data_IF_439459483503
#
_entry.id   IF_439459483503
#
_cell.length_a   1.000
_cell.length_b   1.000
_cell.length_c   1.000
_cell.angle_alpha   90.00
_cell.angle_beta   90.00
_cell.angle_gamma   90.00
#
_symmetry.space_group_name_H-M   'P 1'
#
loop_
_entity.id
_entity.type
_entity.pdbx_description
1 polymer ?
#
# COMPACT_ATOMS: atom_id res chain seq x y z
N UNK A 1 29.03 -5.65 -4.58
CA UNK A 1 28.35 -6.39 -5.91
C UNK A 1 27.66 -4.41 -6.38
N UNK A 2 28.37 -4.32 -7.70
CA UNK A 2 27.70 -2.79 -7.98
C UNK A 2 26.94 -3.58 -8.74
N UNK A 3 25.66 -2.81 -8.66
CA UNK A 3 24.59 -2.88 -9.59
C UNK A 3 24.91 -0.86 -10.28
N UNK A 4 25.07 -1.93 -11.92
CA UNK A 4 24.92 -1.00 -12.79
C UNK A 4 23.81 -0.83 -13.21
N UNK A 5 23.01 0.61 -13.02
CA UNK A 5 22.04 0.95 -13.84
C UNK A 5 22.16 1.13 -15.33
N UNK A 6 21.79 0.17 -15.92
CA UNK A 6 21.61 0.11 -17.50
C UNK A 6 20.71 0.92 -17.75
N UNK A 7 20.89 1.95 -18.65
CA UNK A 7 19.87 3.12 -19.03
C UNK A 7 19.14 2.73 -20.38
N UNK A 8 19.43 1.17 -20.65
CA UNK A 8 18.84 0.80 -22.46
C UNK A 8 17.39 -0.22 -21.49
N UNK A 9 16.74 0.65 -21.81
CA UNK A 9 15.04 0.34 -22.05
C UNK A 9 14.32 -0.45 -20.62
N UNK A 10 13.31 0.52 -20.32
CA UNK A 10 12.60 -0.71 -19.40
C UNK A 10 12.42 -1.89 -19.60
N UNK A 11 13.08 -2.93 -19.39
CA UNK A 11 12.69 -4.30 -19.60
C UNK A 11 11.95 -4.60 -18.63
N UNK A 12 10.71 -4.96 -18.94
CA UNK A 12 9.64 -5.56 -18.00
C UNK A 12 9.72 -7.02 -17.31
N UNK A 13 10.57 -6.44 -16.15
CA UNK A 13 10.73 -7.12 -14.84
C UNK A 13 8.90 -8.38 -14.90
N UNK A 14 8.67 -8.72 -15.48
CA UNK A 14 7.28 -9.64 -14.63
C UNK A 14 7.99 -10.85 -14.05
N UNK A 15 9.06 -11.68 -13.95
CA UNK A 15 9.14 -12.30 -12.95
C UNK A 15 8.85 -11.79 -11.42
N UNK A 16 8.94 -10.62 -11.54
CA UNK A 16 9.27 -9.66 -9.87
C UNK A 16 7.25 -9.70 -9.27
N UNK A 17 6.59 -9.92 -10.40
CA UNK A 17 4.86 -9.89 -9.73
C UNK A 17 4.77 -11.53 -9.39
N UNK A 18 5.63 -12.35 -9.51
CA UNK A 18 5.60 -13.62 -8.81
C UNK A 18 6.31 -13.71 -7.36
N UNK A 19 6.53 -12.84 -7.40
CA UNK A 19 7.58 -12.65 -5.69
C UNK A 19 6.10 -12.40 -4.93
N UNK A 20 6.56 -12.53 -3.45
CA UNK A 20 5.50 -12.46 -2.48
C UNK A 20 5.21 -10.94 -2.21
N UNK A 21 6.19 -10.43 -2.13
CA UNK A 21 6.12 -8.57 -2.10
C UNK A 21 5.70 -7.98 -3.02
N UNK A 22 5.75 -8.47 -4.77
CA UNK A 22 4.96 -8.27 -6.15
C UNK A 22 3.80 -8.46 -5.92
N UNK A 23 2.97 -9.50 -5.00
CA UNK A 23 1.64 -9.85 -4.92
C UNK A 23 1.09 -8.94 -3.95
N UNK A 24 2.23 -8.93 -3.06
CA UNK A 24 1.51 -7.74 -1.63
C UNK A 24 1.04 -6.56 -2.25
N UNK A 25 2.08 -5.71 -3.45
CA UNK A 25 1.75 -4.40 -3.91
C UNK A 25 0.35 -4.96 -4.98
N UNK A 26 0.16 -5.48 -5.73
CA UNK A 26 -1.08 -5.53 -6.12
C UNK A 26 -2.33 -5.92 -4.93
N UNK A 27 -2.50 -6.51 -3.76
CA UNK A 27 -3.33 -6.62 -3.03
C UNK A 27 -3.32 -5.58 -2.23
N UNK A 28 -2.51 -4.65 -1.71
CA UNK A 28 -2.55 -3.10 -1.47
C UNK A 28 -3.07 -1.99 -2.34
N UNK A 29 -2.94 -2.65 -3.82
CA UNK A 29 -3.57 -1.24 -4.62
C UNK A 29 -4.73 -2.21 -5.07
N UNK A 30 -5.38 -2.80 -4.65
CA UNK A 30 -6.56 -3.73 -5.16
C UNK A 30 -7.18 -3.23 -4.22
N UNK A 31 -6.97 -3.54 -2.34
CA UNK A 31 -7.79 -2.94 -1.34
C UNK A 31 -8.24 -1.94 -1.24
N UNK A 32 -6.51 -0.56 -1.41
CA UNK A 32 -6.91 0.55 -1.11
C UNK A 32 -8.10 1.25 -2.49
N UNK A 33 -7.80 0.92 -3.40
CA UNK A 33 -9.35 1.20 -4.97
C UNK A 33 -10.48 0.85 -4.90
N UNK A 34 -10.45 -0.35 -4.18
CA UNK A 34 -12.16 -0.47 -3.10
C UNK A 34 -12.47 0.11 -2.51
N UNK A 35 -11.88 0.15 -1.90
CA UNK A 35 -12.06 1.00 -0.10
C UNK A 35 -11.98 2.58 -0.90
N UNK A 36 -11.61 3.22 -1.87
CA UNK A 36 -11.81 4.76 -1.94
C UNK A 36 -13.15 4.66 -2.67
N UNK A 37 -13.30 3.57 -3.88
CA UNK A 37 -14.44 3.66 -4.84
C UNK A 37 -15.43 3.69 -4.06
N UNK A 38 -15.66 2.82 -2.50
CA UNK A 38 -16.78 2.78 -1.79
C UNK A 38 -16.99 3.98 -1.05
N UNK A 39 -16.07 4.79 -0.63
CA UNK A 39 -15.93 6.32 -0.05
C UNK A 39 -16.27 7.42 -1.40
N UNK A 40 -16.71 7.10 -2.15
CA UNK A 40 -16.38 8.13 -3.26
C UNK A 40 -18.45 7.58 -3.87
N UNK A 41 -18.61 6.29 -3.85
CA UNK A 41 -19.82 6.00 -4.58
C UNK A 41 -20.88 5.84 -3.67
N UNK A 42 -20.63 5.20 -2.31
CA UNK A 42 -21.69 4.60 -1.25
C UNK A 42 -22.02 6.09 -0.69
N UNK A 43 -23.34 6.19 -0.86
CA UNK A 43 -23.64 6.94 0.14
C UNK A 43 -23.94 6.26 1.57
N UNK A 44 -23.04 7.27 2.58
CA UNK A 44 -22.88 7.34 4.06
C UNK A 44 -21.83 6.90 4.02
N UNK A 45 -20.83 6.57 3.02
CA UNK A 45 -19.45 6.11 3.39
C UNK A 45 -18.15 7.39 4.00
N UNK A 46 -18.37 7.25 5.28
CA UNK A 46 -17.85 8.49 5.60
C UNK A 46 -16.80 7.91 7.14
N UNK A 47 -15.94 8.85 7.92
CA UNK A 47 -14.72 8.48 8.68
C UNK A 47 -14.95 9.09 9.96
N UNK A 48 -16.64 9.52 10.13
CA UNK A 48 -16.96 9.90 11.69
C UNK A 48 -16.86 11.33 11.67
N UNK A 49 -16.31 12.40 10.65
CA UNK A 49 -16.49 13.52 10.62
C UNK A 49 -15.33 13.88 9.80
N UNK A 50 -15.65 15.39 9.59
CA UNK A 50 -14.76 16.25 8.07
C UNK A 50 -13.22 16.39 8.09
N UNK A 51 -12.73 16.14 9.49
CA UNK A 51 -11.25 16.15 9.74
C UNK A 51 -11.19 14.67 9.84
N UNK A 52 -11.36 13.82 9.78
CA UNK A 52 -11.43 12.15 10.08
C UNK A 52 -11.57 11.78 8.28
N UNK A 53 -12.47 12.25 7.51
CA UNK A 53 -12.93 12.40 6.30
C UNK A 53 -11.64 13.02 5.47
N UNK A 54 -11.41 14.06 5.83
CA UNK A 54 -9.73 14.53 4.83
C UNK A 54 -8.72 13.65 5.16
N UNK A 55 -8.55 13.27 6.47
CA UNK A 55 -7.39 11.98 6.78
C UNK A 55 -7.45 11.28 5.63
N UNK A 56 -8.49 10.25 6.24
CA UNK A 56 -8.76 8.99 5.59
C UNK A 56 -8.85 9.22 3.75
N UNK A 57 -9.43 10.11 3.37
CA UNK A 57 -9.70 10.16 1.72
C UNK A 57 -8.11 10.72 1.40
N UNK A 58 -7.61 11.36 2.37
CA UNK A 58 -5.94 11.81 1.91
C UNK A 58 -5.32 10.23 1.59
N UNK A 59 -5.08 9.71 2.91
CA UNK A 59 -4.44 8.38 3.13
C UNK A 59 -4.64 7.68 1.86
N UNK A 60 -5.84 6.93 1.67
CA UNK A 60 -6.31 6.48 0.60
C UNK A 60 -5.70 6.85 -0.86
N UNK A 61 -5.65 8.48 -1.19
CA UNK A 61 -5.20 8.93 -2.53
C UNK A 61 -3.66 8.30 -2.29
N UNK A 62 -3.62 8.95 -1.04
CA UNK A 62 -1.59 8.72 -1.31
C UNK A 62 -1.18 7.78 -1.89
N UNK A 63 -1.89 6.48 -0.66
CA UNK A 63 -1.54 4.84 -1.50
C UNK A 63 -1.96 5.08 -3.13
N UNK A 64 -2.88 5.43 -3.80
CA UNK A 64 -2.94 4.80 -4.54
C UNK A 64 -2.16 5.70 -5.79
N UNK A 65 -0.93 6.85 -5.44
CA UNK A 65 -0.19 6.94 -6.62
C UNK A 65 1.12 6.55 -5.72
N UNK A 66 1.25 6.53 -4.65
CA UNK A 66 2.97 6.38 -4.40
C UNK A 66 3.00 4.40 -4.59
N UNK A 67 2.00 3.49 -4.62
CA UNK A 67 1.82 2.43 -4.14
C UNK A 67 2.46 1.71 -5.87
N UNK A 68 1.69 2.54 -6.70
CA UNK A 68 1.66 1.96 -8.24
C UNK A 68 3.01 2.41 -8.76
N UNK A 69 3.54 3.64 -8.33
CA UNK A 69 4.64 4.14 -7.88
C UNK A 69 6.00 3.09 -8.17
N UNK A 70 6.17 2.64 -7.13
CA UNK A 70 6.63 1.47 -6.18
C UNK A 70 6.86 0.92 -7.52
N UNK A 71 5.85 -0.26 -7.30
CA UNK A 71 5.01 -1.28 -8.59
C UNK A 71 5.67 -0.86 -10.15
N UNK A 72 6.06 0.41 -10.62
CA UNK A 72 6.39 0.78 -11.66
C UNK A 72 8.14 0.65 -11.79
N UNK A 73 8.41 1.28 -10.38
CA UNK A 73 9.92 1.12 -10.47
C UNK A 73 10.40 -0.25 -10.21
N UNK A 74 9.97 -1.73 -10.19
CA UNK A 74 10.18 -2.29 -9.72
C UNK A 74 10.29 -3.35 -11.27
N UNK A 75 8.76 -2.91 -12.16
CA UNK A 75 9.22 -3.22 -13.20
C UNK A 75 10.38 -2.73 -14.24
N UNK A 76 10.42 -1.30 -14.03
CA UNK A 76 12.00 -1.10 -14.70
C UNK A 76 13.16 -1.44 -13.92
N UNK A 77 13.30 -2.05 -13.16
CA UNK A 77 14.47 -3.50 -12.61
C UNK A 77 15.34 -2.18 -11.54
N UNK A 78 15.07 -1.06 -11.23
CA UNK A 78 15.39 -0.62 -9.93
C UNK A 78 15.31 -1.43 -8.85
N UNK A 79 15.46 -2.26 -8.79
CA UNK A 79 15.20 -3.53 -7.35
C UNK A 79 16.29 -2.89 -5.88
N UNK A 80 17.23 -2.20 -6.38
CA UNK A 80 17.77 -1.04 -5.20
C UNK A 80 16.50 -0.39 -4.43
N UNK A 81 15.50 -0.28 -4.98
CA UNK A 81 14.76 0.21 -3.63
C UNK A 81 13.96 -0.66 -3.23
N UNK A 82 14.02 -1.66 -3.19
CA UNK A 82 13.59 -2.81 -2.42
C UNK A 82 14.54 -3.43 -1.90
N UNK A 83 16.04 -3.67 -2.22
CA UNK A 83 16.95 -4.35 -1.42
C UNK A 83 17.92 -3.61 -0.55
N UNK A 84 18.21 -1.95 -0.90
CA UNK A 84 19.32 -1.26 -0.20
C UNK A 84 18.51 0.15 -0.16
N UNK A 85 17.49 0.64 -0.59
CA UNK A 85 16.88 1.73 0.00
C UNK A 85 16.16 1.74 1.37
N UNK A 86 16.10 2.16 2.49
CA UNK A 86 15.26 2.74 3.75
C UNK A 86 13.63 3.19 3.50
N UNK A 87 13.57 3.35 2.28
CA UNK A 87 12.52 4.77 1.73
C UNK A 87 11.13 3.41 1.40
N UNK A 88 11.30 2.42 1.03
CA UNK A 88 9.93 2.03 0.97
C UNK A 88 9.68 1.22 2.04
N UNK A 89 10.24 0.67 2.90
CA UNK A 89 9.79 0.06 4.29
C UNK A 89 9.16 1.55 5.07
N UNK A 90 10.13 2.52 4.90
CA UNK A 90 9.42 3.58 6.01
C UNK A 90 7.84 4.03 5.35
N UNK A 91 7.72 3.80 3.92
CA UNK A 91 6.88 4.31 3.80
C UNK A 91 5.62 3.17 3.51
N UNK A 92 5.50 1.87 3.74
CA UNK A 92 5.18 1.01 4.24
C UNK A 92 4.47 1.20 5.34
N UNK A 93 5.23 1.52 6.41
CA UNK A 93 5.27 1.36 7.57
C UNK A 93 4.49 2.95 8.40
N UNK A 94 4.41 3.79 7.61
CA UNK A 94 3.97 5.21 7.50
C UNK A 94 1.97 4.49 6.91
N UNK A 95 2.35 4.05 5.64
CA UNK A 95 1.04 3.65 5.13
C UNK A 95 0.09 2.75 6.10
N UNK A 96 0.86 1.60 6.63
CA UNK A 96 0.45 0.89 7.54
C UNK A 96 -0.16 1.39 8.64
N UNK A 97 0.29 2.30 8.98
CA UNK A 97 0.24 3.16 10.71
C UNK A 97 -1.24 3.71 10.30
N UNK A 98 -1.40 4.45 9.02
CA UNK A 98 -2.14 5.62 8.72
C UNK A 98 -3.75 4.80 8.39
N UNK A 99 -3.20 3.76 7.79
CA UNK A 99 -4.58 2.70 7.51
C UNK A 99 -5.23 2.35 8.13
N UNK A 100 -4.69 1.94 9.73
CA UNK A 100 -5.09 1.17 10.74
C UNK A 100 -6.14 2.45 11.04
N UNK A 101 -5.36 3.74 11.69
CA UNK A 101 -6.08 4.59 12.34
C UNK A 101 -7.05 4.75 11.07
N UNK A 102 -7.09 4.86 10.02
CA UNK A 102 -8.20 5.44 9.35
C UNK A 102 -9.19 4.50 9.23
N UNK A 103 -8.93 3.13 9.12
CA UNK A 103 -10.18 2.19 9.11
C UNK A 103 -10.68 1.91 10.38
N UNK A 104 -10.05 2.32 11.45
CA UNK A 104 -10.32 2.59 12.94
C UNK A 104 -11.43 3.40 12.99
N UNK A 105 -11.68 4.13 12.42
CA UNK A 105 -12.55 5.48 12.34
C UNK A 105 -13.58 4.94 11.38
N UNK A 106 -13.33 4.67 10.26
CA UNK A 106 -14.28 4.39 9.08
C UNK A 106 -15.10 3.07 9.79
N UNK A 107 -14.52 1.85 11.01
CA UNK A 107 -15.58 1.42 11.45
C UNK A 107 -16.10 2.10 12.51
N UNK A 108 -15.79 2.60 13.68
CA UNK A 108 -16.72 4.02 14.51
C UNK A 108 -17.48 4.36 14.05
N UNK A 109 -17.56 4.84 12.61
CA UNK A 109 -18.86 5.60 12.30
C UNK A 109 -20.44 4.65 12.19
N UNK A 110 -20.37 3.43 12.21
CA UNK A 110 -21.06 2.69 12.57
C UNK A 110 -22.14 2.53 11.34
N UNK A 111 -21.83 2.94 10.24
CA UNK A 111 -22.67 2.97 8.78
C UNK A 111 -21.92 1.41 8.32
N UNK A 112 -22.96 0.72 7.58
CA UNK A 112 -22.67 -0.32 6.77
C UNK A 112 -21.22 -0.41 5.85
N UNK A 113 -21.30 0.73 5.03
CA UNK A 113 -20.35 0.72 3.68
C UNK A 113 -18.67 1.43 4.39
N UNK A 114 -19.06 2.41 5.67
CA UNK A 114 -18.28 2.39 6.65
C UNK A 114 -17.55 1.65 7.26
N UNK A 115 -17.42 0.58 7.90
CA UNK A 115 -17.49 -0.77 8.27
C UNK A 115 -16.79 -1.58 7.14
N UNK A 116 -17.36 -1.67 5.88
CA UNK A 116 -16.81 -2.32 4.84
C UNK A 116 -15.24 -1.52 4.48
N UNK A 117 -15.72 -0.43 4.26
CA UNK A 117 -14.24 0.29 4.17
C UNK A 117 -13.80 0.44 4.71
N UNK A 118 -13.80 0.53 6.16
CA UNK A 118 -12.71 0.51 7.47
C UNK A 118 -12.19 -0.93 7.25
N UNK A 119 -12.73 -1.75 7.13
CA UNK A 119 -12.26 -3.86 6.95
C UNK A 119 -10.93 -3.60 5.66
N UNK A 120 -11.72 -3.08 4.38
CA UNK A 120 -10.87 -3.18 3.70
C UNK A 120 -9.42 -2.52 3.86
N UNK A 121 -9.69 -0.79 4.35
CA UNK A 121 -8.34 -0.54 4.86
C UNK A 121 -7.62 -1.14 6.16
N UNK A 122 -8.22 -1.55 6.81
CA UNK A 122 -7.70 -2.77 8.02
C UNK A 122 -6.91 -3.49 7.36
N UNK A 123 -7.65 -4.37 6.33
CA UNK A 123 -6.72 -5.25 5.31
C UNK A 123 -5.39 -4.68 4.67
N UNK A 124 -5.28 -3.80 4.25
CA UNK A 124 -4.65 -2.98 3.84
C UNK A 124 -3.26 -2.46 4.87
N UNK A 125 -3.61 -2.03 5.80
CA UNK A 125 -2.66 -2.22 6.59
C UNK A 125 -1.92 -3.00 6.71
N UNK A 126 -3.07 -3.93 6.96
CA UNK A 126 -2.01 -5.71 7.56
C UNK A 126 -1.06 -5.97 6.18
N UNK A 127 -1.41 -5.99 4.78
CA UNK A 127 -0.71 -6.23 3.65
C UNK A 127 0.78 -5.36 3.68
N UNK A 128 0.23 -4.42 3.82
CA UNK A 128 1.64 -3.10 4.26
C UNK A 128 2.31 -4.32 4.99
N UNK A 129 1.96 -4.53 6.53
CA UNK A 129 2.92 -4.40 7.37
C UNK A 129 3.74 -6.34 7.03
N UNK A 130 2.89 -6.85 6.21
CA UNK A 130 3.48 -8.15 6.19
C UNK A 130 4.44 -8.10 4.90
N UNK A 131 4.12 -7.01 4.02
CA UNK A 131 4.86 -6.68 3.33
C UNK A 131 6.55 -6.38 3.53
N UNK A 132 6.25 -5.33 4.56
CA UNK A 132 7.90 -5.40 5.47
C UNK A 132 8.18 -6.11 6.66
N UNK A 133 7.66 -7.26 7.26
CA UNK A 133 8.08 -8.42 7.83
C UNK A 133 8.65 -9.36 7.20
N UNK A 134 8.24 -9.67 5.78
CA UNK A 134 8.74 -10.43 4.45
C UNK A 134 10.72 -9.82 4.14
N UNK A 135 10.65 -8.97 4.35
CA UNK A 135 11.85 -8.08 4.15
C UNK A 135 12.65 -8.65 5.34
N UNK A 136 12.21 -7.98 6.59
CA UNK A 136 13.09 -8.67 8.06
C UNK A 136 13.82 -10.28 7.97
N UNK A 137 12.73 -11.01 7.57
CA UNK A 137 12.68 -12.27 7.63
C UNK A 137 13.92 -12.99 6.31
N UNK A 138 13.51 -11.95 5.16
CA UNK A 138 15.21 -12.53 4.38
C UNK A 138 16.29 -12.22 4.40
N UNK A 139 16.33 -10.80 5.17
CA UNK A 139 17.93 -10.33 5.86
C UNK A 139 18.40 -11.46 6.78
N UNK A 140 18.02 -11.57 8.07
CA UNK A 140 17.95 -13.28 8.51
C UNK A 140 19.17 -14.36 7.89
N UNK A 141 18.62 -14.59 6.87
CA UNK A 141 19.13 -15.89 6.09
C UNK A 141 20.50 -15.29 5.19
N UNK A 142 21.10 -14.47 5.13
CA UNK A 142 22.64 -14.17 4.47
C UNK A 142 23.47 -13.82 5.32
#
# INVERSE_FOLDING_TARGET
MNCQCSTDGCSINAPYMRTFSGMCKFFEITLVASAFGIYRIADKASFGGGHANVFGGGVMVAALIITPLLLLCYFCGRLDVQSTTVLEPAINSVLCLFFFIAGSYAIGSHYFFSVIMGALLVSAAIVYLADNMQRYIRCDYN
#
